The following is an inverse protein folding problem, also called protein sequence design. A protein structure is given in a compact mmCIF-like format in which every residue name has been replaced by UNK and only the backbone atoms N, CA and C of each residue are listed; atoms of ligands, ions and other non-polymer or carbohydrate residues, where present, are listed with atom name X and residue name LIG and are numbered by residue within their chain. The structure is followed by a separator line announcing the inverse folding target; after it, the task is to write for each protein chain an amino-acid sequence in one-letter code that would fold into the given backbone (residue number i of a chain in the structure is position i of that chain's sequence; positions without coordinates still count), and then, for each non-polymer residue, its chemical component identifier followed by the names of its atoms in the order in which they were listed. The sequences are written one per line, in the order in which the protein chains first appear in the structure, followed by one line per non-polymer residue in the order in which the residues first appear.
data_IF_305819536125
#
_entry.id   IF_305819536125
#
_cell.length_a   1.000
_cell.length_b   1.000
_cell.length_c   1.000
_cell.angle_alpha   90.00
_cell.angle_beta   90.00
_cell.angle_gamma   90.00
#
_symmetry.space_group_name_H-M   'P 1'
#
loop_
_entity.id
_entity.type
_entity.pdbx_description
1 polymer ?
#
# COMPACT_ATOMS: atom_id res chain seq x y z
N UNK A 1 10.00 -15.50 24.00
CA UNK A 1 9.29 -16.21 22.89
C UNK A 1 8.28 -15.88 22.73
N UNK A 2 8.20 -14.50 22.68
CA UNK A 2 6.50 -13.71 22.13
C UNK A 2 5.91 -14.08 21.54
N UNK A 3 4.80 -15.69 21.53
CA UNK A 3 3.71 -16.25 20.39
C UNK A 3 2.40 -14.57 20.16
N UNK A 4 3.10 -14.71 18.67
CA UNK A 4 1.82 -13.87 18.06
C UNK A 4 0.44 -14.73 18.00
N UNK A 5 -0.37 -13.89 18.61
CA UNK A 5 -2.05 -14.36 18.75
C UNK A 5 -2.21 -14.46 17.04
N UNK A 6 -2.74 -15.68 16.34
CA UNK A 6 -3.16 -15.96 15.04
C UNK A 6 -4.04 -14.16 14.53
N UNK A 7 -3.30 -13.43 13.94
CA UNK A 7 -3.98 -12.14 13.04
C UNK A 7 -5.43 -12.46 12.77
N UNK A 8 -5.95 -11.72 13.21
CA UNK A 8 -7.73 -11.89 12.94
C UNK A 8 -7.67 -11.13 11.94
N UNK A 9 -7.36 -11.45 10.66
CA UNK A 9 -6.66 -10.63 9.91
C UNK A 9 -8.22 -10.84 8.29
N UNK A 10 -8.54 -12.03 8.22
CA UNK A 10 -9.82 -12.63 7.87
C UNK A 10 -11.01 -12.26 7.86
N UNK A 11 -11.19 -12.36 9.56
CA UNK A 11 -12.29 -11.79 10.06
C UNK A 11 -12.43 -10.50 10.05
N UNK A 12 -11.35 -9.69 10.15
CA UNK A 12 -11.09 -8.28 9.88
C UNK A 12 -11.68 -7.80 8.28
N UNK A 13 -10.98 -8.67 7.25
CA UNK A 13 -11.52 -8.58 5.81
C UNK A 13 -13.05 -8.71 5.70
N UNK A 14 -13.86 -9.67 6.52
CA UNK A 14 -14.93 -9.86 6.36
C UNK A 14 -16.08 -8.34 6.46
N UNK A 15 -15.19 -8.27 7.94
CA UNK A 15 -15.68 -6.71 7.93
C UNK A 15 -15.40 -5.67 7.13
N UNK A 16 -14.24 -5.74 6.70
CA UNK A 16 -14.41 -4.81 5.10
C UNK A 16 -15.26 -4.77 4.17
N UNK A 17 -15.86 -5.90 3.97
CA UNK A 17 -16.85 -6.40 2.97
C UNK A 17 -18.31 -6.06 3.55
N UNK A 18 -18.83 -6.09 4.29
CA UNK A 18 -20.15 -5.39 4.91
C UNK A 18 -20.15 -4.50 5.17
N UNK A 19 -18.64 -3.57 5.60
CA UNK A 19 -18.74 -2.16 5.35
C UNK A 19 -18.62 -1.29 3.89
N UNK A 20 -17.95 -1.79 3.32
CA UNK A 20 -18.24 -2.09 2.13
C UNK A 20 -19.52 -1.71 1.39
N UNK A 21 -20.35 -2.68 1.38
CA UNK A 21 -21.45 -3.30 0.53
C UNK A 21 -22.64 -2.67 1.65
N UNK A 22 -22.45 -1.91 3.06
CA UNK A 22 -23.60 -1.87 3.94
C UNK A 22 -23.26 0.18 3.53
N UNK A 23 -21.73 1.11 3.38
CA UNK A 23 -21.58 2.42 3.56
C UNK A 23 -21.82 2.62 2.06
N UNK A 24 -20.51 2.38 1.10
CA UNK A 24 -20.39 2.94 -0.02
C UNK A 24 -21.60 2.38 -1.37
N UNK A 25 -21.99 1.05 -1.12
CA UNK A 25 -22.64 0.59 -2.11
C UNK A 25 -24.31 1.06 -2.15
N UNK A 26 -24.36 1.87 -3.03
CA UNK A 26 -26.32 1.85 -3.39
C UNK A 26 -26.16 0.58 -4.58
N UNK A 27 -27.53 0.02 -3.94
CA UNK A 27 -27.99 -0.65 -5.09
C UNK A 27 -27.81 0.32 -6.75
N UNK A 28 -27.64 -0.58 -7.57
CA UNK A 28 -27.18 -0.53 -8.95
C UNK A 28 -27.77 -1.33 -9.69
N UNK A 29 -27.89 -1.50 -11.24
CA UNK A 29 -27.78 -2.34 -12.23
C UNK A 29 -27.33 -3.59 -11.99
N UNK A 30 -25.99 -3.45 -11.54
CA UNK A 30 -25.43 -4.19 -11.39
C UNK A 30 -24.77 -5.35 -9.98
N UNK A 31 -24.45 -6.12 -9.85
CA UNK A 31 -24.29 -6.70 -8.22
C UNK A 31 -22.84 -6.46 -7.97
N UNK A 32 -22.60 -6.60 -6.59
CA UNK A 32 -21.47 -6.43 -6.03
C UNK A 32 -21.14 -7.13 -5.09
N UNK A 33 -19.97 -8.34 -5.19
CA UNK A 33 -20.01 -9.32 -4.34
C UNK A 33 -18.37 -8.79 -3.78
N UNK A 34 -18.55 -8.68 -2.38
CA UNK A 34 -16.60 -8.38 -1.64
C UNK A 34 -16.63 -9.82 -0.98
N UNK A 35 -15.51 -10.42 -1.23
CA UNK A 35 -14.81 -11.18 -0.86
C UNK A 35 -13.27 -10.68 -0.38
N UNK A 36 -12.77 -12.10 0.96
CA UNK A 36 -11.53 -12.29 1.30
C UNK A 36 -10.73 -13.02 0.81
N UNK A 37 -9.58 -12.96 0.33
CA UNK A 37 -8.08 -14.02 -0.13
C UNK A 37 -7.66 -13.89 0.74
N UNK A 38 -6.46 -15.11 0.77
CA UNK A 38 -5.08 -15.06 1.39
C UNK A 38 -4.43 -14.33 1.32
N UNK A 39 -4.25 -13.63 0.22
CA UNK A 39 -2.81 -13.54 -0.29
C UNK A 39 -2.60 -11.16 0.26
N UNK A 40 -2.07 -11.24 -0.58
CA UNK A 40 -1.45 -9.78 -0.16
C UNK A 40 -2.59 -8.64 -1.55
N UNK A 41 -3.27 -8.93 -2.38
CA UNK A 41 -3.62 -8.96 -3.42
C UNK A 41 -5.04 -8.32 -2.84
N UNK A 42 -5.42 -6.97 -3.18
CA UNK A 42 -6.50 -6.22 -2.95
C UNK A 42 -7.00 -5.62 -4.27
N UNK A 43 -8.04 -5.91 -4.78
CA UNK A 43 -8.23 -5.19 -6.22
C UNK A 43 -9.82 -5.08 -6.69
N UNK A 44 -10.19 -4.59 -7.11
CA UNK A 44 -11.63 -4.05 -8.02
C UNK A 44 -11.57 -4.96 -9.50
N UNK A 45 -12.21 -6.12 -9.64
CA UNK A 45 -12.61 -6.51 -10.76
C UNK A 45 -14.16 -6.57 -11.43
N UNK A 46 -14.39 -6.79 -12.87
CA UNK A 46 -15.73 -6.67 -13.49
C UNK A 46 -15.88 -7.93 -14.22
N UNK A 47 -16.80 -8.83 -13.80
CA UNK A 47 -16.90 -10.27 -14.78
C UNK A 47 -18.10 -9.41 -15.91
N UNK A 48 -17.77 -9.49 -16.96
CA UNK A 48 -18.45 -9.28 -17.89
C UNK A 48 -20.11 -9.96 -18.44
N UNK A 49 -19.76 -11.06 -18.44
CA UNK A 49 -20.63 -12.44 -18.14
C UNK A 49 -21.92 -12.51 -17.55
N UNK A 50 -21.59 -12.01 -15.73
CA UNK A 50 -22.24 -12.27 -14.79
C UNK A 50 -22.81 -10.58 -14.76
N UNK A 51 -22.33 -9.61 -15.33
CA UNK A 51 -22.31 -7.97 -15.02
C UNK A 51 -22.02 -8.41 -13.83
N UNK A 52 -21.30 -8.82 -13.12
CA UNK A 52 -20.63 -8.40 -11.57
C UNK A 52 -19.52 -7.81 -11.15
N UNK A 53 -19.80 -6.76 -10.27
CA UNK A 53 -18.53 -6.72 -9.54
C UNK A 53 -18.00 -7.22 -8.43
N UNK A 54 -16.45 -7.55 -8.74
CA UNK A 54 -16.14 -8.30 -7.44
C UNK A 54 -14.85 -7.22 -6.81
N UNK A 55 -15.25 -7.37 -5.59
CA UNK A 55 -13.91 -6.43 -4.60
C UNK A 55 -12.91 -7.48 -4.19
N UNK A 56 -12.36 -7.91 -3.93
CA UNK A 56 -11.00 -8.86 -3.13
C UNK A 56 -10.46 -7.80 -1.81
N UNK A 57 -10.41 -8.15 -0.67
CA UNK A 57 -9.31 -7.73 0.47
C UNK A 57 -8.40 -9.36 1.13
N UNK A 58 -7.43 -8.54 0.38
CA UNK A 58 -6.55 -9.63 0.87
C UNK A 58 -5.69 -9.77 2.63
N UNK A 59 -6.09 -11.07 3.02
CA UNK A 59 -5.64 -11.40 4.83
C UNK A 59 -4.52 -11.19 4.63
N UNK A 60 -3.39 -10.99 3.89
CA UNK A 60 -1.47 -10.47 4.33
C UNK A 60 -1.40 -9.13 4.22
N UNK A 61 -2.75 -8.32 3.25
CA UNK A 61 -2.55 -7.13 3.37
C UNK A 61 -2.80 -6.09 4.30
N UNK A 62 -4.29 -6.65 5.12
CA UNK A 62 -4.87 -6.31 6.59
C UNK A 62 -3.53 -6.46 7.55
N UNK A 63 -2.91 -7.67 7.51
CA UNK A 63 -1.85 -8.21 8.38
C UNK A 63 -0.52 -6.89 8.21
N UNK A 64 -0.53 -6.65 6.88
CA UNK A 64 0.58 -5.81 6.47
C UNK A 64 0.36 -4.30 7.27
N UNK A 65 -1.02 -3.82 6.95
CA UNK A 65 -1.52 -2.21 7.70
C UNK A 65 -1.77 -2.59 9.00
N UNK A 66 -1.07 -3.14 9.83
CA UNK A 66 -1.02 -3.51 11.19
C UNK A 66 -0.12 -3.05 12.05
N UNK A 67 1.35 -2.89 10.95
CA UNK A 67 2.62 -2.96 11.04
C UNK A 67 2.98 -1.30 10.53
N UNK A 68 3.62 -0.60 11.51
CA UNK A 68 4.10 0.37 11.07
C UNK A 68 5.25 0.33 10.07
N UNK A 69 6.22 -0.66 10.23
CA UNK A 69 7.32 -0.74 9.27
C UNK A 69 6.58 -1.55 8.27
N UNK A 70 5.75 -1.92 7.76
CA UNK A 70 5.00 -2.48 6.89
C UNK A 70 4.25 -1.20 5.52
N UNK A 71 3.69 -0.49 6.40
CA UNK A 71 2.93 0.74 6.28
C UNK A 71 3.22 1.82 4.75
N UNK A 72 4.37 2.26 5.23
CA UNK A 72 5.52 2.58 3.95
C UNK A 72 5.61 2.34 2.23
N UNK A 73 5.06 0.97 2.46
CA UNK A 73 5.19 0.59 1.13
C UNK A 73 3.63 0.56 0.15
N UNK A 74 2.91 0.66 0.83
CA UNK A 74 1.33 0.41 0.38
C UNK A 74 1.03 2.18 -0.43
N UNK A 75 0.47 1.79 -1.22
CA UNK A 75 0.16 3.29 -2.21
C UNK A 75 -0.89 4.01 -1.39
N UNK A 76 -1.94 3.18 -0.27
CA UNK A 76 -3.17 3.66 0.48
C UNK A 76 -2.16 5.10 1.57
N UNK A 77 -1.14 4.43 2.03
CA UNK A 77 0.17 5.52 3.11
C UNK A 77 0.21 6.78 2.61
N UNK A 78 0.53 6.75 1.11
CA UNK A 78 1.42 7.84 0.07
C UNK A 78 -0.20 8.46 0.21
N UNK A 79 -1.44 7.64 -0.14
CA UNK A 79 -2.64 8.34 -0.52
C UNK A 79 -2.83 9.34 0.68
N UNK A 80 -3.11 8.64 1.49
CA UNK A 80 -3.60 9.61 2.95
C UNK A 80 -2.65 10.55 3.20
N UNK A 81 -1.83 10.54 3.08
CA UNK A 81 0.24 11.64 3.38
C UNK A 81 -0.36 12.97 2.33
N UNK A 82 -0.35 12.41 1.16
CA UNK A 82 -0.27 13.50 0.23
C UNK A 82 -1.36 14.27 -0.02
N UNK A 83 -2.24 13.45 0.04
CA UNK A 83 -4.11 13.93 -0.50
C UNK A 83 -4.45 14.52 0.94
N UNK A 84 -3.79 14.54 2.30
CA UNK A 84 -4.37 15.06 3.25
C UNK A 84 -6.00 14.24 3.80
N UNK A 85 -6.06 12.87 3.14
CA UNK A 85 -7.31 11.95 3.67
C UNK A 85 -7.15 11.74 5.36
N UNK A 86 -8.28 11.92 6.12
CA UNK A 86 -8.27 11.84 7.32
C UNK A 86 -7.07 12.40 8.16
N UNK A 87 -7.17 13.37 7.49
CA UNK A 87 -6.36 14.78 8.13
C UNK A 87 -4.51 14.26 7.82
N UNK A 88 -4.31 13.60 6.96
CA UNK A 88 -2.99 13.11 6.65
C UNK A 88 -2.88 11.53 8.16
N UNK A 89 -3.17 11.54 8.73
CA UNK A 89 -2.81 10.21 10.23
C UNK A 89 -3.20 9.14 9.17
N UNK A 90 -1.73 8.60 9.45
CA UNK A 90 -1.99 7.07 9.40
C UNK A 90 -1.76 6.57 10.87
N UNK A 91 -3.26 5.57 10.85
CA UNK A 91 -3.44 4.25 11.41
C UNK A 91 -3.92 2.81 10.87
N UNK A 92 -3.85 1.77 11.75
CA UNK A 92 -4.10 0.66 11.09
C UNK A 92 -6.37 1.14 10.13
N UNK A 93 -6.78 1.67 11.25
CA UNK A 93 -8.12 1.63 11.06
C UNK A 93 -8.60 2.71 9.59
N UNK A 94 -7.28 3.95 10.22
CA UNK A 94 -7.54 5.02 8.79
C UNK A 94 -6.81 3.84 7.23
N UNK A 95 -5.51 3.14 7.26
CA UNK A 95 -5.55 2.94 6.63
C UNK A 95 -6.51 1.48 5.45
N UNK A 96 -6.99 0.83 6.82
CA UNK A 96 -8.51 -0.18 5.99
C UNK A 96 -9.57 0.20 5.87
N UNK A 97 -9.71 1.62 6.34
CA UNK A 97 -10.89 2.33 5.79
C UNK A 97 -10.44 2.97 4.73
N UNK A 98 -9.50 3.65 4.08
CA UNK A 98 -9.10 4.25 3.03
C UNK A 98 -9.07 3.12 1.52
N UNK A 99 -8.85 1.98 1.91
CA UNK A 99 -8.49 0.67 1.47
C UNK A 99 -10.28 0.41 0.80
N UNK A 100 -11.07 0.59 1.49
CA UNK A 100 -12.36 -0.03 0.95
C UNK A 100 -12.93 1.01 0.59
N UNK A 101 -12.69 2.58 0.24
CA UNK A 101 -12.60 3.91 -0.48
C UNK A 101 -12.53 3.63 -2.06
N UNK A 102 -10.78 2.97 -1.69
CA UNK A 102 -10.19 3.09 -2.82
C UNK A 102 -10.31 1.78 -4.01
N UNK A 103 -10.66 0.80 -3.13
CA UNK A 103 -11.10 -0.36 -4.35
C UNK A 103 -12.56 -0.15 -4.72
N UNK A 104 -13.51 1.04 -3.84
CA UNK A 104 -15.12 1.14 -4.19
C UNK A 104 -14.88 2.72 -5.55
N UNK A 105 -13.56 3.42 -5.82
CA UNK A 105 -13.35 4.15 -6.40
C UNK A 105 -12.81 3.21 -7.68
N UNK A 106 -12.47 1.96 -7.76
CA UNK A 106 -12.01 1.91 -9.16
C UNK A 106 -13.49 1.15 -9.99
N UNK A 107 -14.42 0.69 -8.50
CA UNK A 107 -15.94 -0.14 -9.01
C UNK A 107 -16.09 1.17 -10.20
N UNK A 108 -16.49 2.28 -9.30
CA UNK A 108 -17.45 3.77 -9.59
C UNK A 108 -16.37 4.10 -11.27
N UNK A 109 -15.16 4.49 -10.94
CA UNK A 109 -14.14 4.34 -12.10
C UNK A 109 -14.57 3.52 -13.67
N UNK A 110 -15.08 2.32 -13.20
CA UNK A 110 -14.99 1.02 -14.08
C UNK A 110 -16.76 1.49 -14.71
N UNK A 111 -17.45 1.78 -14.28
CA UNK A 111 -18.79 1.92 -14.07
C UNK A 111 -19.09 3.14 -15.29
N UNK A 112 -18.38 4.14 -14.86
CA UNK A 112 -17.98 5.71 -16.20
C UNK A 112 -17.42 5.17 -16.73
N UNK A 113 -16.91 4.08 -17.21
CA UNK A 113 -16.09 3.46 -18.54
C UNK A 113 -14.76 4.61 -18.60
N UNK A 114 -14.08 5.25 -17.30
CA UNK A 114 -12.74 5.87 -17.18
C UNK A 114 -11.65 5.16 -16.61
N UNK A 115 -11.75 3.65 -16.47
CA UNK A 115 -10.57 2.54 -16.67
C UNK A 115 -10.28 2.16 -17.52
N UNK A 116 -8.55 2.77 -17.84
CA UNK A 116 -7.71 2.20 -18.84
C UNK A 116 -6.53 1.42 -18.61
N UNK A 117 -6.43 0.47 -19.57
CA UNK A 117 -5.29 -0.26 -19.85
C UNK A 117 -3.51 0.26 -19.26
N UNK A 118 -3.05 -0.20 -18.33
CA UNK A 118 -2.09 0.58 -17.99
C UNK A 118 -1.80 2.36 -17.39
N UNK A 119 -3.54 2.24 -16.61
CA UNK A 119 -3.84 4.00 -15.76
C UNK A 119 -5.28 3.87 -15.24
N UNK A 120 -4.87 2.87 -14.11
CA UNK A 120 -5.91 2.54 -13.61
C UNK A 120 -5.79 3.49 -12.29
N UNK A 121 -4.77 4.39 -12.00
CA UNK A 121 -5.00 5.40 -10.99
C UNK A 121 -4.85 7.31 -11.57
N UNK A 122 -5.65 7.26 -12.91
CA UNK A 122 -5.87 8.81 -13.76
C UNK A 122 -6.68 9.38 -12.99
N UNK A 123 -6.25 10.53 -13.35
CA UNK A 123 -7.20 12.12 -13.00
C UNK A 123 -8.83 11.72 -12.48
N UNK A 124 -9.36 11.12 -13.37
CA UNK A 124 -10.59 10.78 -13.07
C UNK A 124 -11.09 9.53 -11.54
N UNK A 125 -9.89 8.38 -11.75
CA UNK A 125 -10.07 7.59 -10.31
C UNK A 125 -9.61 8.52 -9.04
N UNK A 126 -8.94 9.65 -8.78
CA UNK A 126 -8.28 10.37 -8.04
C UNK A 126 -9.66 11.75 -8.05
N UNK A 127 -10.62 12.04 -8.44
CA UNK A 127 -11.85 13.28 -8.39
C UNK A 127 -12.96 11.72 -7.84
N UNK A 128 -12.54 10.26 -8.16
CA UNK A 128 -13.88 10.04 -7.30
C UNK A 128 -13.15 9.84 -6.05
N UNK A 129 -12.45 9.30 -6.19
CA UNK A 129 -11.86 8.75 -4.48
C UNK A 129 -11.49 10.35 -3.76
N UNK A 130 -11.25 11.83 -3.99
CA UNK A 130 -11.22 12.96 -3.08
C UNK A 130 -13.10 13.06 -3.10
N UNK A 131 -13.77 12.81 -3.59
CA UNK A 131 -15.50 13.21 -3.29
C UNK A 131 -15.35 11.84 -2.56
N UNK A 132 -15.30 10.73 -2.58
CA UNK A 132 -15.65 9.86 -1.33
C UNK A 132 -14.94 10.67 0.26
N UNK A 133 -13.74 10.92 0.12
CA UNK A 133 -13.68 11.82 1.18
C UNK A 133 -13.95 13.28 1.43
N UNK A 134 -14.09 13.83 0.45
CA UNK A 134 -14.99 14.96 0.75
C UNK A 134 -16.34 15.06 0.93
N UNK A 135 -17.00 14.10 0.60
CA UNK A 135 -18.39 13.84 0.71
C UNK A 135 -18.53 13.32 2.22
N UNK A 136 -17.76 12.32 2.66
CA UNK A 136 -17.64 11.70 4.16
C UNK A 136 -17.78 10.30 3.84
N UNK A 137 -18.06 9.70 2.99
CA UNK A 137 -18.48 8.67 2.63
C UNK A 137 -17.45 7.65 3.35
N UNK A 138 -15.93 8.70 3.34
CA UNK A 138 -14.47 7.73 4.22
C UNK A 138 -14.84 7.90 5.35
N UNK A 139 -15.13 8.80 6.28
CA UNK A 139 -15.36 8.78 6.97
C UNK A 139 -17.02 7.88 8.25
N UNK A 140 -17.47 8.13 7.61
CA UNK A 140 -18.65 7.42 7.30
C UNK A 140 -18.10 5.43 7.24
N UNK A 141 -17.47 5.21 6.51
CA UNK A 141 -16.64 3.95 6.20
C UNK A 141 -15.76 3.93 7.44
N UNK A 142 -14.68 4.87 7.73
CA UNK A 142 -13.82 4.65 9.32
C UNK A 142 -14.81 4.40 9.98
N UNK A 143 -15.74 4.83 10.97
CA UNK A 143 -16.74 4.94 11.79
C UNK A 143 -17.58 3.30 11.84
N UNK A 144 -17.68 2.99 10.56
CA UNK A 144 -19.08 1.99 10.46
C UNK A 144 -17.74 0.72 10.84
N UNK A 145 -16.74 1.09 9.92
CA UNK A 145 -15.73 -0.28 10.56
C UNK A 145 -14.89 -0.47 11.79
N UNK A 146 -14.85 0.58 12.47
CA UNK A 146 -14.32 0.77 14.18
C UNK A 146 -15.34 0.12 14.59
N UNK A 147 -16.48 0.61 14.87
CA UNK A 147 -17.68 -0.08 15.77
C UNK A 147 -18.46 -1.19 15.43
N UNK A 148 -18.66 -1.54 14.39
CA UNK A 148 -18.43 -3.36 14.00
C UNK A 148 -17.09 -4.20 14.44
N UNK A 149 -16.39 -3.27 14.08
CA UNK A 149 -14.96 -4.25 14.50
C UNK A 149 -14.82 -4.37 15.90
N UNK A 150 -15.29 -3.40 16.62
CA UNK A 150 -15.48 -3.49 17.92
C UNK A 150 -16.54 -4.50 18.59
N UNK A 151 -18.01 -4.00 17.92
CA UNK A 151 -18.80 -5.65 18.34
C UNK A 151 -18.85 -6.47 18.54
N UNK A 152 -17.75 -7.27 17.27
CA UNK A 152 -16.75 -8.19 17.10
C UNK A 152 -15.80 -8.68 17.82
N UNK A 153 -15.30 -7.83 19.14
CA UNK A 153 -14.40 -8.22 19.61
C UNK A 153 -13.16 -8.02 19.06
N UNK A 154 -12.97 -7.41 17.94
CA UNK A 154 -12.09 -7.23 17.02
C UNK A 154 -11.33 -5.71 16.79
N UNK A 155 -11.00 -4.52 18.10
CA UNK A 155 -10.94 -3.84 17.61
C UNK A 155 -9.71 -3.12 17.26
N UNK A 156 -10.04 -2.64 16.20
CA UNK A 156 -8.49 -1.47 15.18
C UNK A 156 -7.94 -0.61 15.89
N UNK A 157 -6.73 -0.19 16.19
CA UNK A 157 -6.10 1.14 16.49
C UNK A 157 -6.96 2.17 15.78
N UNK A 158 -6.99 3.22 16.16
CA UNK A 158 -7.16 4.41 15.82
C UNK A 158 -5.80 5.10 15.97
N UNK A 159 -5.10 4.57 16.52
CA UNK A 159 -3.49 5.46 17.26
C UNK A 159 -2.57 5.76 15.92
N UNK A 160 -2.35 7.09 15.64
CA UNK A 160 -1.69 7.47 14.99
C UNK A 160 -0.24 6.79 14.84
N UNK A 161 0.59 6.52 14.18
CA UNK A 161 1.95 6.05 13.52
C UNK A 161 2.71 6.58 12.85
N UNK A 162 3.85 7.38 13.11
CA UNK A 162 4.53 7.86 11.57
C UNK A 162 5.16 6.67 11.28
N UNK A 163 5.67 6.99 10.02
CA UNK A 163 6.26 6.32 9.44
C UNK A 163 7.95 6.61 9.78
N UNK A 164 8.53 6.02 9.90
CA UNK A 164 10.11 5.96 9.87
C UNK A 164 10.41 6.97 8.59
N UNK A 165 11.00 8.03 9.39
CA UNK A 165 11.35 9.44 8.09
C UNK A 165 12.69 8.46 7.23
N UNK A 166 11.89 8.67 5.80
CA UNK A 166 12.82 8.19 4.78
C UNK A 166 14.46 8.88 4.83
N UNK A 167 14.71 9.70 5.30
CA UNK A 167 16.11 10.57 5.65
C UNK A 167 16.63 9.82 6.22
N UNK A 168 16.61 9.17 7.14
CA UNK A 168 17.35 7.78 8.25
C UNK A 168 17.85 6.83 7.78
N UNK A 169 17.85 6.42 6.42
CA UNK A 169 18.54 5.36 5.49
C UNK A 169 19.26 6.26 4.34
N UNK A 170 18.69 7.39 3.66
CA UNK A 170 19.71 8.44 3.23
C UNK A 170 20.69 8.60 3.75
N UNK A 171 20.82 9.07 4.90
CA UNK A 171 22.18 9.59 5.56
C UNK A 171 23.75 8.64 5.20
N UNK A 172 24.07 7.71 4.87
CA UNK A 172 24.87 7.06 4.38
C UNK A 172 25.40 7.05 3.41
N UNK A 173 24.64 7.50 2.18
CA UNK A 173 25.53 7.21 0.87
C UNK A 173 25.36 8.46 -0.06
N UNK A 174 26.45 8.53 0.10
CA UNK A 174 26.53 9.82 -1.20
C UNK A 174 26.89 9.33 -2.75
N UNK A 175 27.06 10.06 -3.81
CA UNK A 175 28.28 10.06 -4.79
C UNK A 175 29.08 10.38 -4.44
N UNK A 176 30.26 9.65 -5.02
CA UNK A 176 31.57 9.54 -4.88
C UNK A 176 31.91 8.16 -3.76
N UNK A 177 31.05 7.77 -2.84
CA UNK A 177 31.18 7.21 -2.10
C UNK A 177 31.49 5.67 -2.96
N UNK A 178 32.83 4.99 -1.84
CA UNK A 178 33.64 3.95 -2.46
C UNK A 178 32.55 2.75 -1.98
N UNK A 179 32.19 1.61 -2.90
CA UNK A 179 31.08 0.49 -2.21
C UNK A 179 31.50 -1.08 -2.51
N UNK A 180 30.77 -1.64 -1.60
CA UNK A 180 30.81 -3.65 -2.30
C UNK A 180 29.52 -3.95 -1.58
N UNK A 181 29.80 -4.64 -3.08
CA UNK A 181 27.76 -5.21 -3.18
C UNK A 181 28.35 -6.96 -3.64
N UNK A 182 27.24 -7.36 -3.64
CA UNK A 182 27.01 -8.92 -4.43
C UNK A 182 26.50 -8.88 -5.32
N UNK A 183 27.15 -9.41 -6.54
CA UNK A 183 26.99 -9.70 -8.02
C UNK A 183 26.89 -10.57 -8.40
N UNK A 184 26.33 -11.45 -9.22
CA UNK A 184 26.41 -12.16 -10.37
C UNK A 184 26.99 -13.15 -9.43
N UNK A 185 27.21 -14.03 -7.73
CA UNK A 185 27.48 -14.80 -7.68
C UNK A 185 29.33 -14.54 -6.89
N UNK A 186 29.28 -13.24 -6.76
CA UNK A 186 30.85 -12.75 -6.66
C UNK A 186 30.31 -11.47 -5.83
N UNK A 187 31.47 -10.76 -5.11
CA UNK A 187 31.59 -9.47 -4.25
C UNK A 187 32.03 -8.83 -5.44
N UNK A 188 31.86 -7.27 -5.81
CA UNK A 188 32.00 -6.10 -6.65
C UNK A 188 32.17 -5.01 -5.73
N UNK A 189 32.99 -4.42 -6.49
CA UNK A 189 33.58 -2.91 -6.01
C UNK A 189 33.01 -1.96 -6.66
N UNK A 190 33.28 -0.88 -6.26
CA UNK A 190 32.55 0.45 -6.98
C UNK A 190 32.47 2.05 -6.67
N UNK A 191 32.23 2.68 -7.73
CA UNK A 191 31.76 4.14 -7.08
C UNK A 191 30.52 4.60 -6.69
N UNK A 192 29.78 4.93 -6.32
CA UNK A 192 28.30 5.70 -6.31
C UNK A 192 28.40 6.86 -7.59
N UNK A 193 27.68 6.47 -8.64
CA UNK A 193 27.38 7.72 -9.31
C UNK A 193 26.16 8.28 -9.19
N UNK A 194 24.90 7.88 -8.37
CA UNK A 194 23.68 8.32 -8.22
C UNK A 194 23.23 7.65 -7.76
N UNK A 195 22.38 8.43 -6.50
CA UNK A 195 21.75 7.61 -5.31
C UNK A 195 20.37 7.63 -5.57
N UNK A 196 19.58 6.83 -5.79
CA UNK A 196 17.86 7.68 -5.75
C UNK A 196 17.22 6.42 -4.42
N UNK A 197 15.36 6.82 -4.85
CA UNK A 197 15.02 6.45 -3.44
C UNK A 197 15.27 5.05 -2.72
N UNK A 198 15.59 4.41 -3.47
CA UNK A 198 15.70 2.22 -3.12
C UNK A 198 16.90 1.52 -4.00
N UNK A 199 17.45 2.58 -4.65
CA UNK A 199 18.90 1.66 -5.46
C UNK A 199 20.11 2.79 -5.89
N UNK A 200 21.27 2.80 -5.52
CA UNK A 200 22.08 3.43 -6.19
C UNK A 200 22.63 2.93 -7.83
N UNK A 201 23.35 3.74 -8.34
CA UNK A 201 23.48 3.66 -9.56
C UNK A 201 25.48 3.16 -9.36
N UNK A 202 26.29 2.51 -9.58
CA UNK A 202 27.59 1.80 -8.80
C UNK A 202 28.26 1.70 -10.42
N UNK A 203 29.32 2.71 -9.95
CA UNK A 203 30.52 2.64 -11.80
C UNK A 203 31.46 1.70 -10.99
N UNK A 204 31.52 0.12 -11.58
CA UNK A 204 31.97 -0.88 -11.28
C UNK A 204 33.96 -0.42 -11.29
N UNK A 205 34.40 -1.07 -10.23
CA UNK A 205 36.09 -0.52 -10.13
C UNK A 205 36.41 -1.97 -10.27
N UNK A 206 37.99 -1.56 -10.53
CA UNK A 206 39.16 -2.72 -10.51
C UNK A 206 38.71 -3.99 -11.67
N UNK A 207 38.55 -5.18 -11.24
CA UNK A 207 37.75 -6.20 -12.56
C UNK A 207 36.35 -5.67 -13.04
N UNK A 208 36.01 -4.84 -11.99
CA UNK A 208 34.51 -4.58 -13.08
C UNK A 208 34.20 -3.22 -13.79
N UNK A 209 35.60 -2.68 -14.24
CA UNK A 209 35.40 -1.11 -14.35
C UNK A 209 34.91 -1.22 -15.71
N UNK A 210 34.59 -0.16 -16.14
CA UNK A 210 33.44 -0.10 -17.43
C UNK A 210 32.08 -0.55 -17.32
N UNK A 211 31.47 -1.29 -15.97
CA UNK A 211 30.70 -2.15 -15.68
C UNK A 211 29.63 -0.92 -14.99
N UNK A 212 28.27 -0.63 -15.20
CA UNK A 212 27.46 0.41 -14.36
C UNK A 212 26.62 -1.05 -13.64
N UNK A 213 26.23 -1.11 -12.40
CA UNK A 213 25.10 -1.24 -11.29
C UNK A 213 24.35 -0.57 -11.02
N UNK A 214 22.97 -1.44 -10.74
CA UNK A 214 22.06 -0.72 -9.91
C UNK A 214 21.60 -1.13 -8.79
N UNK A 215 22.08 -0.94 -7.71
CA UNK A 215 22.21 -1.75 -6.54
C UNK A 215 20.94 -1.64 -5.60
N UNK A 216 20.28 -2.20 -4.87
CA UNK A 216 18.87 -1.92 -4.06
C UNK A 216 20.16 -1.60 -3.00
N UNK A 217 20.06 -0.12 -1.86
CA UNK A 217 20.68 0.51 -0.85
C UNK A 217 20.91 -0.72 0.53
N UNK A 218 20.27 -1.60 0.23
CA UNK A 218 20.40 -2.86 1.37
C UNK A 218 21.50 -3.83 0.93
N UNK A 219 22.29 -3.91 -0.25
CA UNK A 219 22.95 -4.55 -0.38
C UNK A 219 24.41 -4.15 -0.22
N UNK A 220 24.34 -2.47 -0.52
CA UNK A 220 25.89 -1.79 -0.10
C UNK A 220 26.32 -1.87 1.05
N UNK A 221 27.71 -1.92 0.71
CA UNK A 221 28.29 -2.25 2.07
C UNK A 221 29.91 -0.90 2.31
N UNK A 222 30.07 -0.63 3.33
CA UNK A 222 31.24 0.50 3.06
C UNK A 222 32.73 -0.12 2.84
N UNK A 223 33.17 -0.08 1.82
CA UNK A 223 34.80 -0.48 1.87
C UNK A 223 35.32 -0.16 3.11
N UNK A 224 35.76 -1.03 3.75
CA UNK A 224 36.48 -0.61 5.32
C UNK A 224 37.92 -0.15 4.58
N UNK A 225 38.12 0.36 5.40
CA UNK A 225 40.09 0.99 5.52
C UNK A 225 40.49 0.37 6.31
#
# INVERSE_FOLDING_TARGET
MTTSKPTNARQLGELMCTVTKQVLWSPSHNELICRVGSGQATYHRFDPGSRQHQITYGARMIEAKHRPETARGWLSGREIQQRGYFDGQLSPLNLLAHTCCHEFAHLLQHNAGKRFRGSVHNPHFYRILDGLHADGQANATKAALRDLAARHGLPISDDGFELPDPGSERTHWAVGDTVTFAAGGGEKEGEILRVNRKTCTVKGTGPSRGVRYRVPLQLLRNTSA
#
